data_IF_220783829676
#
_entry.id   IF_220783829676
#
_cell.length_a   1.000
_cell.length_b   1.000
_cell.length_c   1.000
_cell.angle_alpha   90.00
_cell.angle_beta   90.00
_cell.angle_gamma   90.00
#
_symmetry.space_group_name_H-M   'P 1'
#
loop_
_entity.id
_entity.type
_entity.pdbx_description
1 polymer ?
#
# COMPACT_ATOMS: atom_id res chain seq x y z
N UNK A 1 5.70 27.26 5.43
CA UNK A 1 7.51 26.83 5.75
C UNK A 1 6.80 25.50 6.90
N UNK A 2 5.56 25.25 7.53
CA UNK A 2 5.72 24.15 8.76
C UNK A 2 5.29 23.04 7.93
N UNK A 3 4.82 23.27 6.54
CA UNK A 3 4.26 21.76 6.32
C UNK A 3 5.82 21.12 5.37
N UNK A 4 6.41 21.95 4.93
CA UNK A 4 7.80 21.36 4.16
C UNK A 4 8.63 21.23 5.22
N UNK A 5 8.43 21.06 6.25
CA UNK A 5 9.02 20.64 7.88
C UNK A 5 8.51 19.51 8.22
N UNK A 6 7.21 19.24 7.97
CA UNK A 6 6.49 18.07 8.92
C UNK A 6 6.62 16.95 7.65
N UNK A 7 6.65 16.88 6.29
CA UNK A 7 7.09 16.38 4.59
C UNK A 7 8.58 16.18 5.21
N UNK A 8 9.44 16.34 5.50
CA UNK A 8 10.70 16.42 5.89
C UNK A 8 10.93 15.26 6.84
N UNK A 9 10.58 15.95 8.07
CA UNK A 9 10.57 15.19 9.44
C UNK A 9 9.93 13.75 8.90
N UNK A 10 8.73 13.82 8.25
CA UNK A 10 7.89 12.17 8.29
C UNK A 10 8.80 11.34 7.49
N UNK A 11 9.58 11.91 6.40
CA UNK A 11 10.24 11.54 5.32
C UNK A 11 11.50 10.77 6.26
N UNK A 12 12.19 11.86 6.88
CA UNK A 12 13.58 10.86 8.01
C UNK A 12 13.04 10.17 8.70
N UNK A 13 12.11 10.57 9.35
CA UNK A 13 11.08 9.16 10.67
C UNK A 13 11.18 8.13 9.90
N UNK A 14 10.73 8.19 8.18
CA UNK A 14 10.37 6.64 7.91
C UNK A 14 11.65 6.33 7.44
N UNK A 15 12.67 7.26 6.60
CA UNK A 15 14.09 7.09 6.56
C UNK A 15 14.56 5.53 7.58
N UNK A 16 14.33 6.62 9.08
CA UNK A 16 14.89 6.11 10.37
C UNK A 16 14.26 4.98 10.65
N UNK A 17 13.26 4.73 10.10
CA UNK A 17 12.39 3.38 10.64
C UNK A 17 12.60 2.22 10.11
N UNK A 18 13.16 2.65 8.29
CA UNK A 18 13.50 1.55 7.50
C UNK A 18 14.83 1.16 7.62
N UNK A 19 15.77 2.13 8.33
CA UNK A 19 17.39 1.64 8.40
C UNK A 19 17.47 1.09 9.89
N UNK A 20 16.63 0.86 10.51
CA UNK A 20 16.31 0.16 12.01
C UNK A 20 15.68 -1.48 11.80
N UNK A 21 15.19 -1.31 10.53
CA UNK A 21 14.51 -2.49 10.84
C UNK A 21 15.34 -3.82 10.07
N UNK A 22 17.02 -3.63 9.90
CA UNK A 22 17.58 -4.80 10.00
C UNK A 22 18.22 -5.41 11.03
N UNK A 23 18.15 -6.44 11.53
CA UNK A 23 18.86 -7.69 12.68
C UNK A 23 20.06 -6.76 12.30
N UNK A 24 20.35 -6.54 13.79
CA UNK A 24 21.48 -6.44 14.39
C UNK A 24 22.30 -7.24 14.97
N UNK A 25 23.62 -7.05 14.54
CA UNK A 25 24.46 -7.92 15.04
C UNK A 25 25.58 -7.64 15.79
N UNK A 26 25.78 -8.73 16.67
CA UNK A 26 27.05 -8.07 17.73
C UNK A 26 28.12 -8.31 16.89
N UNK A 27 29.50 -8.71 18.10
CA UNK A 27 30.79 -7.97 17.60
C UNK A 27 31.00 -9.05 16.96
N UNK A 28 30.31 -10.74 17.41
CA UNK A 28 30.71 -11.70 16.92
C UNK A 28 30.30 -12.06 15.62
N UNK A 29 29.75 -11.67 15.04
CA UNK A 29 28.43 -12.07 13.96
C UNK A 29 27.32 -11.91 14.11
N UNK A 30 27.16 -12.49 15.31
CA UNK A 30 25.22 -13.09 15.62
C UNK A 30 24.54 -12.34 15.78
N UNK A 31 23.38 -12.62 15.45
CA UNK A 31 22.19 -11.73 15.88
C UNK A 31 22.22 -11.34 16.86
N UNK A 32 22.31 -10.20 17.47
CA UNK A 32 21.99 -9.24 18.63
C UNK A 32 21.07 -9.81 19.45
N UNK A 33 20.98 -10.75 20.70
CA UNK A 33 19.86 -10.85 21.30
C UNK A 33 18.50 -10.05 21.85
N UNK A 34 19.28 -8.65 22.02
CA UNK A 34 18.53 -7.43 22.28
C UNK A 34 17.79 -6.52 21.31
N UNK A 35 18.31 -7.09 20.21
CA UNK A 35 17.88 -6.10 19.30
C UNK A 35 15.96 -6.89 19.04
N UNK A 36 15.11 -5.76 18.71
CA UNK A 36 13.94 -5.77 18.18
C UNK A 36 13.31 -6.53 17.48
N UNK A 37 14.01 -6.54 16.47
CA UNK A 37 13.92 -7.81 15.24
C UNK A 37 13.70 -9.05 15.67
N UNK A 38 15.08 -8.98 16.06
CA UNK A 38 15.32 -10.77 16.63
C UNK A 38 14.59 -11.12 17.50
N UNK A 39 14.20 -10.40 19.14
CA UNK A 39 13.10 -11.01 19.95
C UNK A 39 12.08 -11.04 19.53
N UNK A 40 11.56 -9.60 18.31
CA UNK A 40 10.19 -10.15 18.42
C UNK A 40 9.74 -11.30 17.20
N UNK A 41 10.58 -11.48 16.12
CA UNK A 41 10.29 -11.80 14.81
C UNK A 41 11.06 -13.12 14.40
N UNK A 42 12.03 -12.56 14.90
CA UNK A 42 13.26 -14.18 14.45
C UNK A 42 13.08 -15.05 15.35
N UNK A 43 13.52 -14.92 16.72
CA UNK A 43 13.42 -15.88 17.93
C UNK A 43 11.84 -16.48 17.81
N UNK A 44 10.93 -16.09 17.86
CA UNK A 44 9.06 -17.00 17.83
C UNK A 44 9.31 -17.48 16.75
N UNK A 45 9.63 -17.48 15.39
CA UNK A 45 9.92 -17.93 14.47
C UNK A 45 10.22 -18.78 14.02
N UNK A 46 11.86 -19.22 14.60
CA UNK A 46 12.60 -20.12 14.59
C UNK A 46 11.83 -20.94 15.63
N UNK A 47 11.58 -20.67 16.98
CA UNK A 47 10.54 -21.63 17.83
C UNK A 47 9.65 -22.56 17.23
N UNK A 48 8.42 -21.66 16.42
CA UNK A 48 7.48 -21.79 15.87
C UNK A 48 8.22 -23.36 14.80
N UNK A 49 9.00 -22.65 13.96
CA UNK A 49 9.33 -23.79 12.85
C UNK A 49 9.80 -25.04 13.30
N UNK A 50 10.70 -25.11 14.42
CA UNK A 50 11.04 -26.47 15.74
C UNK A 50 9.98 -26.95 16.06
N UNK A 51 9.05 -26.37 16.57
CA UNK A 51 7.91 -26.74 17.14
C UNK A 51 6.95 -27.82 16.37
N UNK A 52 6.92 -27.01 14.66
CA UNK A 52 6.08 -27.69 13.97
C UNK A 52 7.07 -28.86 13.24
N UNK A 53 8.14 -28.75 13.38
CA UNK A 53 9.04 -30.15 12.82
C UNK A 53 9.09 -31.20 14.15
N UNK A 54 9.43 -30.92 15.58
CA UNK A 54 8.85 -31.82 16.37
C UNK A 54 7.53 -32.32 16.53
N UNK A 55 6.87 -31.48 16.33
CA UNK A 55 5.39 -32.24 16.80
C UNK A 55 5.10 -33.08 15.61
N UNK A 56 4.79 -32.44 14.21
CA UNK A 56 4.32 -33.21 13.14
C UNK A 56 5.55 -33.99 12.72
N UNK A 57 6.60 -34.53 13.19
CA UNK A 57 8.17 -35.12 12.35
C UNK A 57 8.32 -34.85 10.69
N UNK A 58 7.92 -33.63 10.71
CA UNK A 58 8.38 -32.55 9.62
C UNK A 58 9.74 -32.48 9.35
N UNK A 59 10.19 -32.15 7.85
CA UNK A 59 11.58 -31.56 7.46
C UNK A 59 10.98 -30.05 7.69
N UNK A 60 12.41 -29.41 7.73
CA UNK A 60 12.22 -27.62 8.24
C UNK A 60 12.01 -26.69 6.61
N UNK A 61 12.20 -27.34 5.39
CA UNK A 61 11.20 -27.22 4.27
C UNK A 61 9.41 -27.27 4.34
N UNK A 62 9.29 -28.44 4.84
CA UNK A 62 7.92 -28.41 5.08
C UNK A 62 7.31 -27.19 6.08
N UNK A 63 7.61 -26.77 7.39
CA UNK A 63 7.19 -26.11 8.21
C UNK A 63 7.18 -24.74 7.36
N UNK A 64 8.40 -24.17 6.60
CA UNK A 64 8.76 -23.01 5.74
C UNK A 64 7.54 -22.86 5.03
N UNK A 65 7.08 -23.96 4.08
CA UNK A 65 5.93 -23.89 3.01
C UNK A 65 4.50 -23.76 4.13
N UNK A 66 4.58 -24.32 5.23
CA UNK A 66 3.32 -24.24 5.94
C UNK A 66 2.79 -22.80 6.91
N UNK A 67 4.69 -22.61 7.60
CA UNK A 67 3.92 -21.27 7.79
C UNK A 67 3.93 -20.18 6.66
N UNK A 68 4.28 -20.21 5.68
CA UNK A 68 4.10 -19.17 4.23
C UNK A 68 2.82 -19.41 4.14
N UNK A 69 2.01 -20.46 3.56
CA UNK A 69 0.67 -20.76 3.38
C UNK A 69 -0.45 -20.29 4.77
N UNK A 70 -0.36 -20.36 5.96
CA UNK A 70 -0.91 -19.90 6.94
C UNK A 70 -1.04 -18.18 7.13
N UNK A 71 0.41 -17.60 7.24
CA UNK A 71 0.47 -16.18 7.18
C UNK A 71 -0.06 -15.55 6.24
N UNK A 72 -0.05 -16.66 4.46
CA UNK A 72 -0.59 -15.48 3.52
C UNK A 72 -2.06 -15.76 3.56
N UNK A 73 -2.90 -16.62 4.14
CA UNK A 73 -4.23 -16.60 4.43
C UNK A 73 -4.90 -15.94 5.39
N UNK A 74 -4.14 -15.22 6.55
CA UNK A 74 -4.17 -14.83 7.66
C UNK A 74 -4.21 -13.15 6.91
N UNK A 75 -3.42 -12.79 5.95
CA UNK A 75 -3.47 -11.44 5.41
C UNK A 75 -3.76 -11.19 3.99
N UNK A 76 -4.41 -12.15 3.37
CA UNK A 76 -5.36 -12.75 2.12
C UNK A 76 -6.74 -11.93 2.40
N UNK A 77 -7.46 -11.84 3.42
CA UNK A 77 -8.58 -10.56 3.73
C UNK A 77 -8.09 -8.94 3.05
N UNK A 78 -7.07 -9.08 3.67
CA UNK A 78 -6.45 -7.55 3.96
C UNK A 78 -5.77 -7.10 2.37
N UNK A 79 -5.24 -8.10 1.96
CA UNK A 79 -4.16 -7.84 0.71
C UNK A 79 -5.53 -8.15 -0.60
N UNK A 80 -6.45 -8.20 -0.16
CA UNK A 80 -7.71 -8.38 -1.43
C UNK A 80 -8.22 -7.20 -1.33
N UNK A 81 -8.60 -6.76 0.09
CA UNK A 81 -9.10 -5.21 0.47
C UNK A 81 -8.56 -4.01 -0.22
N UNK A 82 -7.05 -4.61 -0.06
CA UNK A 82 -5.78 -3.22 -0.52
C UNK A 82 -6.18 -3.16 -2.14
N UNK A 83 -6.16 -4.63 -2.97
CA UNK A 83 -6.31 -4.39 -4.12
C UNK A 83 -7.25 -4.16 -4.57
N UNK A 84 -8.57 -4.08 -4.10
CA UNK A 84 -9.85 -3.09 -3.98
C UNK A 84 -9.87 -1.98 -4.47
N UNK A 85 -9.59 -0.93 -3.18
CA UNK A 85 -9.10 0.29 -3.23
C UNK A 85 -8.43 0.69 -4.66
N UNK A 86 -6.92 -0.44 -4.58
CA UNK A 86 -6.05 0.22 -5.34
C UNK A 86 -6.83 -0.12 -6.73
N UNK A 87 -7.73 -0.68 -7.29
CA UNK A 87 -8.72 -1.03 -8.28
C UNK A 87 -9.18 0.50 -8.65
N UNK A 88 -10.71 0.50 -7.37
CA UNK A 88 -11.12 1.52 -7.69
C UNK A 88 -10.33 2.61 -8.01
N UNK A 89 -9.13 3.24 -7.28
CA UNK A 89 -8.36 4.49 -7.04
C UNK A 89 -7.64 4.58 -8.70
N UNK A 90 -7.44 3.33 -9.60
CA UNK A 90 -7.05 3.23 -10.75
C UNK A 90 -7.84 3.31 -12.09
N UNK A 91 -9.10 3.34 -11.86
CA UNK A 91 -10.57 3.24 -12.70
C UNK A 91 -10.27 4.32 -12.37
N UNK A 92 -11.27 5.15 -11.35
CA UNK A 92 -11.12 6.41 -10.85
C UNK A 92 -10.41 7.40 -11.54
N UNK A 93 -8.97 7.60 -11.85
CA UNK A 93 -8.27 8.08 -12.43
C UNK A 93 -8.46 7.99 -14.49
N UNK A 94 -8.61 6.83 -14.97
CA UNK A 94 -9.35 7.41 -16.09
C UNK A 94 -10.02 8.31 -16.77
N UNK A 95 -11.06 8.72 -15.64
CA UNK A 95 -11.81 9.22 -15.91
C UNK A 95 -11.43 11.08 -15.78
N UNK A 96 -10.36 10.95 -14.99
CA UNK A 96 -9.81 12.43 -15.14
C UNK A 96 -8.86 12.62 -15.97
N UNK A 97 -8.29 11.69 -16.36
CA UNK A 97 -6.93 11.14 -17.56
C UNK A 97 -6.56 12.82 -18.47
N UNK A 98 -8.28 13.07 -18.89
CA UNK A 98 -7.68 13.85 -20.04
C UNK A 98 -7.61 15.79 -19.59
N UNK A 99 -8.03 15.53 -17.94
CA UNK A 99 -7.74 16.94 -17.46
C UNK A 99 -6.13 16.85 -17.24
N UNK A 100 -5.36 15.70 -16.22
CA UNK A 100 -4.62 15.38 -16.13
C UNK A 100 -3.25 15.61 -17.22
N UNK A 101 -3.65 15.39 -18.49
CA UNK A 101 -2.97 15.61 -19.57
C UNK A 101 -2.64 16.66 -20.54
N UNK A 102 -3.93 17.40 -20.03
CA UNK A 102 -4.16 19.38 -20.41
C UNK A 102 -3.20 19.73 -19.44
N UNK A 103 -3.53 19.43 -17.87
CA UNK A 103 -2.42 20.28 -17.26
C UNK A 103 -0.99 19.90 -17.34
N UNK A 104 -0.41 18.67 -17.78
CA UNK A 104 0.51 18.29 -17.67
C UNK A 104 1.34 18.87 -19.27
N UNK A 105 0.78 18.81 -20.30
CA UNK A 105 1.27 19.70 -21.38
C UNK A 105 1.45 20.98 -20.73
N UNK A 106 0.39 22.01 -20.17
CA UNK A 106 0.34 23.49 -19.64
C UNK A 106 1.36 23.08 -18.77
N UNK A 107 2.15 22.38 -17.77
CA UNK A 107 3.32 22.39 -16.79
C UNK A 107 4.48 22.05 -17.31
N UNK A 108 4.67 21.70 -19.16
CA UNK A 108 5.60 21.52 -19.69
C UNK A 108 6.06 23.32 -20.42
N UNK A 109 4.88 23.61 -21.17
CA UNK A 109 4.94 25.06 -21.65
C UNK A 109 5.23 25.87 -20.55
N UNK A 110 4.57 25.79 -19.48
CA UNK A 110 5.25 26.73 -18.54
C UNK A 110 6.79 27.29 -18.15
N UNK A 111 7.18 28.67 -18.75
CA UNK A 111 8.43 29.35 -18.56
C UNK A 111 8.41 30.16 -17.25
N UNK A 112 7.91 30.09 -16.65
CA UNK A 112 8.25 31.02 -15.10
C UNK A 112 7.90 29.94 -14.12
N UNK A 113 8.53 30.09 -12.87
CA UNK A 113 8.31 28.96 -11.61
C UNK A 113 7.39 29.19 -10.47
N UNK A 114 6.51 30.20 -10.99
CA UNK A 114 5.33 30.44 -10.67
C UNK A 114 3.88 30.11 -11.51
N UNK A 115 4.18 29.67 -12.75
CA UNK A 115 3.04 29.92 -13.35
C UNK A 115 3.74 27.62 -13.40
N UNK A 116 4.54 27.14 -12.66
CA UNK A 116 4.87 25.70 -12.61
C UNK A 116 4.02 25.17 -11.31
N UNK A 117 4.27 25.82 -10.57
CA UNK A 117 3.84 25.84 -8.82
C UNK A 117 2.27 26.27 -8.82
N UNK A 118 1.41 27.15 -10.18
CA UNK A 118 0.16 27.75 -10.29
C UNK A 118 -0.51 25.80 -11.04
N UNK A 119 0.43 24.97 -11.64
CA UNK A 119 0.11 24.06 -12.50
C UNK A 119 0.26 22.27 -11.63
N UNK A 120 1.26 23.08 -10.43
CA UNK A 120 1.63 21.55 -9.72
C UNK A 120 0.28 22.08 -8.78
N UNK A 121 -0.63 22.93 -8.25
CA UNK A 121 -1.57 23.32 -7.13
C UNK A 121 -2.88 22.63 -7.95
N UNK A 122 -2.65 23.38 -9.47
CA UNK A 122 -4.27 22.82 -9.90
C UNK A 122 -3.94 21.53 -10.05
N UNK A 123 -2.96 20.61 -10.50
CA UNK A 123 -2.97 19.56 -10.66
C UNK A 123 -3.53 18.72 -9.25
N UNK A 124 -3.06 18.89 -8.18
CA UNK A 124 -3.68 18.91 -6.96
C UNK A 124 -4.96 18.63 -6.51
N UNK A 125 -5.46 19.87 -7.00
CA UNK A 125 -6.81 20.23 -7.02
C UNK A 125 -7.96 19.11 -7.66
N UNK A 126 -6.96 18.73 -9.36
CA UNK A 126 -7.70 17.77 -9.95
C UNK A 126 -8.14 16.60 -9.02
N UNK A 127 -7.14 15.71 -8.26
CA UNK A 127 -7.27 15.28 -7.42
C UNK A 127 -8.17 15.19 -6.16
N UNK A 128 -8.28 16.15 -5.63
CA UNK A 128 -8.67 16.63 -4.10
C UNK A 128 -10.16 16.69 -4.85
N UNK A 129 -10.56 17.15 -5.43
CA UNK A 129 -12.06 17.77 -5.96
C UNK A 129 -12.58 16.50 -6.58
N UNK A 130 -12.03 15.37 -7.55
CA UNK A 130 -12.45 14.41 -7.49
C UNK A 130 -12.22 13.23 -6.55
N UNK A 131 -12.20 13.38 -5.23
CA UNK A 131 -11.81 12.35 -4.04
C UNK A 131 -10.66 11.12 -5.18
N UNK A 132 -9.84 11.80 -6.08
CA UNK A 132 -8.72 10.79 -6.52
C UNK A 132 -7.55 11.18 -5.32
N UNK A 133 -7.04 10.16 -4.92
CA UNK A 133 -5.40 10.39 -4.12
C UNK A 133 -4.38 10.68 -4.94
N UNK A 134 -3.67 11.43 -4.27
CA UNK A 134 -2.26 11.31 -5.56
C UNK A 134 -1.23 10.61 -5.13
N UNK A 135 -1.49 10.44 -3.72
CA UNK A 135 -0.30 9.22 -2.84
C UNK A 135 -0.91 8.07 -3.62
N UNK A 136 -2.07 7.52 -3.37
CA UNK A 136 -2.77 6.41 -3.79
C UNK A 136 -1.47 5.46 -4.99
N UNK A 137 -1.37 6.57 -5.61
CA UNK A 137 -0.71 5.81 -6.52
C UNK A 137 1.06 5.26 -6.29
N UNK A 138 2.00 6.03 -5.95
CA UNK A 138 2.88 5.92 -5.28
C UNK A 138 2.84 4.89 -3.90
N UNK A 139 1.99 5.30 -2.86
CA UNK A 139 1.97 4.84 -1.90
C UNK A 139 1.42 3.02 -1.95
N UNK A 140 0.34 2.77 -2.65
CA UNK A 140 0.27 1.70 -3.11
C UNK A 140 1.40 0.47 -3.46
N UNK A 141 2.12 1.19 -4.04
CA UNK A 141 3.16 0.66 -5.30
C UNK A 141 4.69 -0.15 -4.15
N UNK A 142 5.00 1.42 -3.06
CA UNK A 142 6.08 0.85 -2.20
C UNK A 142 5.95 0.63 -0.86
N UNK A 143 4.33 0.70 -0.48
CA UNK A 143 4.38 0.32 0.96
C UNK A 143 4.13 -1.07 0.97
N UNK A 144 3.61 -2.15 -0.08
CA UNK A 144 3.89 -3.80 0.37
C UNK A 144 5.55 -3.53 0.58
N UNK A 145 6.38 -3.19 -0.12
CA UNK A 145 7.72 -3.21 0.30
C UNK A 145 8.10 -3.02 1.62
N UNK A 146 7.91 -2.08 2.20
CA UNK A 146 7.94 -1.34 3.35
C UNK A 146 7.35 -2.29 4.46
N UNK A 147 6.29 -2.52 4.57
CA UNK A 147 6.02 -3.83 5.50
C UNK A 147 6.71 -5.09 5.32
N UNK A 148 6.87 -5.00 3.83
CA UNK A 148 7.95 -6.70 3.88
C UNK A 148 9.40 -6.76 4.33
N UNK A 149 9.74 -5.49 4.66
CA UNK A 149 11.42 -5.41 5.15
C UNK A 149 11.68 -6.13 6.37
N UNK A 150 10.64 -5.94 7.63
CA UNK A 150 11.01 -6.67 8.79
C UNK A 150 10.74 -8.07 8.67
N UNK A 151 9.43 -8.47 8.17
CA UNK A 151 9.41 -9.90 7.90
C UNK A 151 11.04 -10.71 7.00
N UNK A 152 11.60 -10.06 5.87
CA UNK A 152 12.21 -10.55 5.06
C UNK A 152 13.50 -10.74 6.66
N UNK A 153 13.73 -10.07 6.84
CA UNK A 153 15.14 -9.12 7.77
C UNK A 153 14.81 -10.68 8.78
N UNK A 154 13.75 -10.91 9.13
CA UNK A 154 13.31 -12.18 10.24
C UNK A 154 13.83 -13.52 9.49
N UNK A 155 12.94 -13.88 8.22
CA UNK A 155 13.07 -14.45 7.27
C UNK A 155 14.53 -15.13 7.24
N UNK A 156 15.05 -14.18 6.40
CA UNK A 156 16.76 -14.22 6.29
C UNK A 156 17.61 -14.49 7.80
N UNK A 157 17.56 -14.19 9.03
CA UNK A 157 18.09 -14.39 10.20
C UNK A 157 17.96 -15.57 10.71
N UNK A 158 16.40 -15.82 10.89
CA UNK A 158 15.78 -17.28 11.13
C UNK A 158 16.77 -18.57 10.21
N UNK A 159 16.65 -18.15 8.85
CA UNK A 159 17.41 -19.96 7.94
C UNK A 159 18.62 -19.38 8.17
N UNK A 160 19.65 -18.36 8.65
CA UNK A 160 21.02 -18.39 8.27
C UNK A 160 21.68 -18.24 9.78
N UNK A 161 20.71 -18.06 10.96
CA UNK A 161 21.48 -18.34 12.36
C UNK A 161 20.55 -19.39 13.54
N UNK A 162 18.98 -19.84 13.11
CA UNK A 162 18.70 -20.99 14.34
C UNK A 162 19.58 -22.11 14.02
N UNK A 163 19.68 -22.40 14.69
CA UNK A 163 20.36 -24.02 14.95
C UNK A 163 19.17 -25.18 13.78
N UNK A 164 20.21 -25.89 13.62
CA UNK A 164 19.05 -27.25 12.49
C UNK A 164 18.53 -26.65 11.36
N UNK A 165 18.21 -25.51 11.03
CA UNK A 165 17.67 -24.56 10.11
C UNK A 165 18.86 -24.46 8.63
N UNK A 166 19.49 -23.62 9.52
CA UNK A 166 21.26 -23.26 8.73
C UNK A 166 21.58 -24.50 8.15
N UNK A 167 21.76 -25.75 8.87
CA UNK A 167 22.13 -26.82 8.41
C UNK A 167 21.63 -28.15 7.70
N UNK A 168 19.99 -27.80 7.80
CA UNK A 168 18.87 -28.49 7.00
C UNK A 168 19.18 -28.71 5.58
N UNK A 169 18.79 -29.40 5.00
CA UNK A 169 18.42 -29.80 3.24
C UNK A 169 16.91 -30.25 3.17
N UNK A 170 16.25 -29.50 2.45
CA UNK A 170 15.04 -29.69 1.43
C UNK A 170 14.81 -30.86 0.15
N UNK A 171 15.09 -31.74 -0.24
CA UNK A 171 14.98 -32.70 -1.40
C UNK A 171 16.27 -32.38 -1.88
N UNK A 172 17.35 -32.12 -1.17
CA UNK A 172 19.03 -31.82 -1.50
C UNK A 172 19.25 -30.42 -1.86
N UNK A 173 18.49 -29.61 -1.32
CA UNK A 173 18.88 -27.94 -1.35
C UNK A 173 19.27 -27.57 0.18
N UNK A 174 19.79 -27.25 0.35
CA UNK A 174 20.92 -26.64 1.64
C UNK A 174 20.27 -25.65 1.60
N UNK A 175 19.14 -25.53 2.62
CA UNK A 175 18.05 -24.44 3.05
C UNK A 175 19.02 -23.19 3.99
N UNK A 176 20.20 -22.87 4.64
CA UNK A 176 21.03 -22.34 4.92
C UNK A 176 21.84 -21.30 3.75
N UNK A 177 22.39 -21.91 2.31
CA UNK A 177 23.15 -21.31 1.47
C UNK A 177 22.02 -20.90 -0.18
N UNK A 178 22.52 -20.38 -0.32
CA UNK A 178 21.73 -20.12 -2.06
C UNK A 178 21.51 -20.97 -2.67
N UNK A 179 20.14 -21.14 -3.35
CA UNK A 179 20.10 -21.83 -4.21
C UNK A 179 19.38 -21.37 -5.69
N UNK A 180 19.92 -21.72 -6.89
CA UNK A 180 19.75 -20.92 -8.57
C UNK A 180 18.49 -21.79 -8.69
N UNK A 181 18.09 -22.39 -8.18
CA UNK A 181 17.19 -23.57 -9.14
C UNK A 181 15.88 -22.59 -8.18
N UNK A 182 15.94 -22.50 -7.16
CA UNK A 182 14.78 -21.46 -6.33
C UNK A 182 14.83 -20.17 -7.07
N UNK A 183 15.98 -19.40 -6.65
CA UNK A 183 15.75 -18.47 -7.91
C UNK A 183 15.42 -17.97 -9.22
N UNK A 184 15.43 -19.24 -10.11
CA UNK A 184 14.39 -19.11 -11.03
C UNK A 184 13.52 -19.17 -10.95
N UNK A 185 12.68 -20.40 -10.14
CA UNK A 185 12.14 -20.46 -9.90
C UNK A 185 11.04 -19.38 -9.86
N UNK A 186 11.46 -18.16 -8.33
CA UNK A 186 10.69 -17.89 -7.93
C UNK A 186 10.86 -15.96 -9.47
N UNK A 187 11.93 -16.01 -9.78
CA UNK A 187 11.79 -15.40 -10.54
C UNK A 187 10.75 -15.12 -11.92
N UNK A 188 11.21 -16.44 -12.11
CA UNK A 188 9.64 -16.79 -13.18
C UNK A 188 8.21 -16.72 -12.71
N UNK A 189 7.76 -17.34 -11.35
CA UNK A 189 6.88 -16.30 -10.42
C UNK A 189 6.33 -15.21 -10.53
N UNK A 190 7.16 -14.47 -10.16
CA UNK A 190 6.80 -13.12 -10.10
C UNK A 190 7.03 -12.17 -11.07
N UNK A 191 7.49 -12.68 -11.96
CA UNK A 191 7.53 -12.17 -13.40
C UNK A 191 5.87 -12.55 -14.53
N UNK A 192 5.34 -14.16 -13.87
CA UNK A 192 4.16 -14.22 -14.23
C UNK A 192 3.29 -13.95 -13.57
N UNK A 193 3.19 -13.84 -12.10
CA UNK A 193 2.66 -12.82 -11.31
C UNK A 193 2.22 -11.10 -11.77
N UNK A 194 3.47 -10.62 -12.20
CA UNK A 194 3.33 -9.47 -12.65
C UNK A 194 2.43 -9.15 -14.06
N UNK A 195 2.74 -10.06 -14.67
CA UNK A 195 2.27 -10.40 -16.28
C UNK A 195 1.10 -10.25 -16.06
N UNK A 196 0.17 -10.96 -15.39
CA UNK A 196 -0.90 -11.72 -14.79
C UNK A 196 -1.76 -9.91 -14.24
N UNK A 197 -0.60 -9.07 -13.30
CA UNK A 197 -1.35 -8.29 -12.63
C UNK A 197 -1.52 -7.03 -13.86
N UNK A 198 -1.04 -7.21 -15.48
CA UNK A 198 -1.37 -6.54 -16.09
C UNK A 198 -2.85 -6.33 -17.11
N UNK A 199 -3.00 -7.77 -17.00
CA UNK A 199 -3.96 -8.70 -17.76
C UNK A 199 -5.60 -7.49 -17.82
N UNK A 200 -6.15 -7.13 -18.31
CA UNK A 200 -7.46 -6.53 -18.62
C UNK A 200 -7.08 -4.69 -18.19
N UNK A 201 -5.60 -4.18 -18.10
CA UNK A 201 -5.28 -3.13 -18.11
C UNK A 201 -5.62 -2.55 -20.01
N UNK A 202 -5.78 -1.21 -20.00
CA UNK A 202 -5.80 -0.33 -21.02
C UNK A 202 -4.41 -0.42 -21.61
N UNK A 203 -4.18 -0.34 -22.87
CA UNK A 203 -2.42 -0.21 -23.72
C UNK A 203 -1.96 0.62 -23.37
N UNK A 204 -2.99 1.92 -23.17
CA UNK A 204 -2.28 3.53 -23.06
C UNK A 204 -2.03 3.62 -21.43
N UNK A 205 -2.00 2.54 -20.76
CA UNK A 205 -1.78 2.75 -18.90
C UNK A 205 -0.95 1.68 -18.97
N UNK A 206 -0.76 0.44 -19.79
CA UNK A 206 0.68 -0.56 -19.17
C UNK A 206 1.69 0.19 -19.94
N UNK A 207 2.18 1.18 -21.12
CA UNK A 207 3.53 1.80 -21.30
C UNK A 207 3.76 2.65 -20.04
N UNK A 208 3.05 3.26 -19.05
CA UNK A 208 3.19 3.76 -17.52
C UNK A 208 3.67 2.80 -17.03
N UNK A 209 3.13 1.70 -16.67
CA UNK A 209 3.62 0.41 -15.99
C UNK A 209 4.73 -0.31 -16.20
N UNK A 210 4.95 -0.25 -17.34
CA UNK A 210 5.50 -1.46 -17.68
C UNK A 210 7.40 -1.08 -17.10
N UNK A 211 7.50 -0.18 -16.59
CA UNK A 211 9.08 -0.03 -15.95
C UNK A 211 8.61 -0.70 -14.98
N UNK A 212 7.39 -0.18 -14.13
CA UNK A 212 7.14 -1.14 -12.94
C UNK A 212 7.03 -2.38 -12.89
N UNK A 213 6.74 -2.86 -13.96
CA UNK A 213 6.00 -4.27 -14.16
C UNK A 213 7.45 -5.25 -14.18
N UNK A 214 8.86 -4.78 -15.02
CA UNK A 214 9.86 -5.43 -14.66
C UNK A 214 10.90 -5.15 -13.38
N UNK A 215 10.96 -4.00 -13.02
CA UNK A 215 11.25 -3.44 -12.03
C UNK A 215 10.93 -4.37 -10.60
N UNK A 216 10.25 -4.97 -10.11
CA UNK A 216 9.90 -6.00 -9.26
C UNK A 216 9.85 -7.06 -8.79
N UNK A 217 9.92 -8.01 -10.34
CA UNK A 217 10.59 -9.06 -10.60
C UNK A 217 11.83 -9.01 -10.24
N UNK A 218 12.66 -8.61 -11.02
CA UNK A 218 14.10 -8.18 -11.28
C UNK A 218 14.72 -8.09 -9.84
N UNK A 219 14.41 -7.46 -9.04
CA UNK A 219 14.52 -6.73 -7.41
C UNK A 219 14.33 -8.33 -6.85
N UNK A 220 13.35 -9.27 -6.92
CA UNK A 220 12.81 -10.36 -6.24
C UNK A 220 13.62 -11.16 -6.84
N UNK A 221 14.59 -11.34 -8.10
CA UNK A 221 15.34 -12.14 -8.41
C UNK A 221 16.78 -11.65 -7.84
N UNK A 222 17.44 -11.06 -7.54
CA UNK A 222 18.08 -9.92 -6.74
C UNK A 222 18.57 -10.56 -5.79
N UNK A 223 17.11 -10.11 -4.66
CA UNK A 223 16.84 -10.55 -3.31
C UNK A 223 17.11 -12.11 -3.25
N UNK A 224 16.42 -12.94 -4.24
CA UNK A 224 16.64 -14.13 -3.70
C UNK A 224 17.86 -15.06 -4.28
N UNK A 225 18.97 -14.36 -5.27
CA UNK A 225 19.88 -14.88 -4.91
C UNK A 225 21.26 -14.65 -3.89
N UNK A 226 20.65 -13.47 -3.52
CA UNK A 226 21.38 -12.84 -2.29
C UNK A 226 20.88 -13.60 -0.61
N UNK A 227 20.26 -14.70 -0.88
CA UNK A 227 19.21 -14.87 0.05
C UNK A 227 19.39 -16.76 0.35
N UNK A 228 19.49 -16.64 1.65
CA UNK A 228 19.45 -18.40 2.03
C UNK A 228 18.24 -19.14 1.09
N UNK A 229 18.41 -20.35 0.70
CA UNK A 229 17.43 -21.25 -0.46
C UNK A 229 15.94 -21.29 0.84
N UNK A 230 15.63 -20.93 2.42
CA UNK A 230 15.02 -21.35 3.29
C UNK A 230 13.77 -20.15 2.99
N UNK A 231 14.78 -18.48 2.56
CA UNK A 231 13.85 -17.78 2.06
C UNK A 231 13.92 -17.49 0.38
N UNK A 232 14.13 -17.81 0.07
CA UNK A 232 13.78 -18.36 -1.64
C UNK A 232 12.84 -18.93 -1.97
N UNK A 233 12.83 -20.30 -0.78
CA UNK A 233 11.38 -21.39 -1.07
C UNK A 233 9.98 -20.57 -0.30
N UNK A 234 10.25 -19.29 0.77
CA UNK A 234 8.98 -18.91 0.70
C UNK A 234 8.66 -17.74 -0.25
N UNK A 235 9.35 -17.08 -0.82
CA UNK A 235 9.14 -16.29 -1.83
C UNK A 235 8.70 -17.13 -3.22
N UNK A 236 8.76 -18.59 -3.26
CA UNK A 236 8.04 -19.45 -4.25
C UNK A 236 7.15 -19.65 -4.31
N UNK A 237 6.85 -20.25 -2.60
CA UNK A 237 5.02 -20.20 -2.07
C UNK A 237 4.62 -19.11 -2.40
N UNK A 238 5.13 -18.33 -1.70
CA UNK A 238 4.01 -16.98 -1.77
C UNK A 238 4.17 -16.14 -3.52
N UNK A 239 4.91 -16.63 -4.25
CA UNK A 239 4.78 -16.28 -5.73
C UNK A 239 3.77 -16.93 -6.16
N UNK A 240 3.37 -18.18 -5.84
CA UNK A 240 2.14 -19.35 -6.47
C UNK A 240 0.96 -18.75 -5.64
N UNK A 241 1.09 -18.23 -4.39
CA UNK A 241 -0.45 -17.22 -3.19
C UNK A 241 -0.28 -16.59 -4.29
N UNK A 242 0.58 -15.46 -4.52
CA UNK A 242 0.17 -14.14 -5.29
C UNK A 242 -0.23 -14.43 -6.60
N UNK A 243 0.38 -15.00 -7.36
CA UNK A 243 -0.45 -15.62 -8.92
C UNK A 243 -1.93 -15.83 -8.41
N UNK A 244 -2.00 -16.60 -8.06
CA UNK A 244 -3.61 -17.22 -7.64
C UNK A 244 -4.10 -15.68 -6.91
N UNK A 245 -4.23 -15.35 -5.97
CA UNK A 245 -4.31 -13.93 -6.12
C UNK A 245 -4.95 -13.31 -6.96
N UNK A 246 -3.66 -12.65 -7.68
CA UNK A 246 -3.87 -11.94 -8.74
C UNK A 246 -4.78 -12.40 -9.95
N UNK A 247 -5.67 -13.98 -10.21
CA UNK A 247 -5.96 -14.29 -10.77
C UNK A 247 -7.24 -13.78 -10.25
N UNK A 248 -7.47 -13.89 -9.18
CA UNK A 248 -8.47 -13.49 -8.36
C UNK A 248 -9.14 -12.02 -8.71
N UNK A 249 -8.23 -11.20 -8.28
CA UNK A 249 -8.78 -10.01 -8.44
C UNK A 249 -8.95 -9.87 -10.00
N UNK A 250 -8.34 -10.18 -11.16
CA UNK A 250 -8.37 -9.62 -12.27
C UNK A 250 -9.41 -10.58 -13.00
N UNK A 251 -10.13 -11.57 -12.80
CA UNK A 251 -11.12 -11.83 -12.94
C UNK A 251 -12.26 -11.87 -12.60
N UNK A 252 -12.39 -12.01 -11.14
CA UNK A 252 -13.70 -11.48 -10.55
C UNK A 252 -13.66 -10.20 -10.17
N UNK A 253 -12.53 -9.56 -8.96
CA UNK A 253 -13.13 -8.15 -8.38
C UNK A 253 -12.99 -6.91 -9.78
N UNK A 254 -11.58 -6.77 -10.76
CA UNK A 254 -11.89 -5.92 -12.09
C UNK A 254 -12.75 -6.01 -12.49
N UNK A 255 -13.30 -6.66 -13.32
CA UNK A 255 -14.78 -6.32 -14.08
C UNK A 255 -16.17 -5.95 -13.08
N UNK A 256 -16.33 -6.81 -11.60
CA UNK A 256 -17.28 -6.00 -11.15
C UNK A 256 -16.94 -4.10 -10.46
N UNK A 257 -15.64 -3.91 -10.23
CA UNK A 257 -15.07 -2.32 -9.83
C UNK A 257 -15.33 -1.32 -10.95
N UNK A 258 -14.70 -2.18 -12.08
CA UNK A 258 -15.10 -1.54 -13.59
C UNK A 258 -16.53 -1.21 -13.81
N UNK A 259 -17.41 -1.72 -13.96
CA UNK A 259 -19.12 -1.94 -13.62
C UNK A 259 -19.56 -0.64 -12.67
N UNK A 260 -19.34 -0.84 -11.60
CA UNK A 260 -19.83 0.03 -10.32
C UNK A 260 -19.18 1.52 -10.63
N UNK A 261 -17.61 1.72 -10.87
CA UNK A 261 -17.23 2.99 -11.02
C UNK A 261 -17.87 3.57 -12.61
N UNK A 262 -17.92 2.80 -13.60
CA UNK A 262 -18.58 3.38 -14.59
C UNK A 262 -19.96 4.26 -14.45
N UNK A 263 -21.06 3.33 -13.36
CA UNK A 263 -22.40 3.87 -13.21
C UNK A 263 -21.81 4.57 -12.13
N UNK A 264 -21.19 4.88 -11.55
CA UNK A 264 -21.10 6.09 -10.22
C UNK A 264 -20.70 7.37 -10.98
N UNK A 265 -19.98 7.03 -11.84
CA UNK A 265 -19.63 8.37 -13.04
C UNK A 265 -19.88 8.59 -14.26
N UNK A 266 -21.59 8.20 -14.32
CA UNK A 266 -22.35 8.44 -15.10
C UNK A 266 -23.40 8.86 -14.55
N UNK A 267 -24.01 8.87 -13.00
CA UNK A 267 -25.08 9.75 -12.59
C UNK A 267 -23.99 10.73 -11.33
N UNK A 268 -22.31 10.71 -11.11
CA UNK A 268 -21.49 11.91 -10.74
C UNK A 268 -20.71 11.94 -11.95
N UNK A 269 -20.38 12.73 -12.96
CA UNK A 269 -19.06 12.69 -13.78
C UNK A 269 -18.36 13.53 -12.97
N UNK A 270 -17.34 13.14 -13.40
CA UNK A 270 -15.38 14.10 -12.92
C UNK A 270 -15.86 15.59 -13.27
N UNK A 271 -15.37 16.32 -11.94
CA UNK A 271 -15.24 17.91 -11.95
C UNK A 271 -14.19 18.06 -13.02
N UNK A 272 -14.67 19.04 -14.01
CA UNK A 272 -14.02 19.84 -14.71
C UNK A 272 -13.43 20.81 -14.21
N UNK A 273 -12.11 21.17 -13.88
CA UNK A 273 -10.97 22.36 -13.18
C UNK A 273 -10.34 22.73 -14.43
N UNK A 274 -9.66 21.95 -15.63
CA UNK A 274 -8.91 22.20 -16.29
C UNK A 274 -9.32 21.70 -17.69
N UNK A 275 -10.07 22.82 -18.25
CA UNK A 275 -10.33 22.23 -19.90
C UNK A 275 -9.21 22.78 -20.92
N UNK A 276 -9.06 22.55 -22.51
CA UNK A 276 -8.29 23.11 -23.09
C UNK A 276 -8.02 24.51 -23.38
N UNK A 277 -8.49 25.06 -23.21
CA UNK A 277 -8.91 26.70 -23.17
C UNK A 277 -8.34 27.68 -21.55
N UNK A 278 -7.70 26.57 -20.91
CA UNK A 278 -6.96 26.75 -19.14
C UNK A 278 -5.84 27.75 -19.91
N UNK A 279 -5.24 29.21 -19.30
CA UNK A 279 -4.16 29.60 -18.88
C UNK A 279 -3.56 29.47 -17.61
N UNK A 280 -2.29 29.36 -17.45
CA UNK A 280 -1.75 29.87 -16.62
C UNK A 280 -1.27 30.97 -15.87
N UNK A 281 -1.49 32.01 -17.15
CA UNK A 281 -2.04 33.14 -16.78
C UNK A 281 -3.23 33.55 -16.05
N UNK A 282 -4.08 33.40 -15.77
CA UNK A 282 -5.16 34.18 -15.62
C UNK A 282 -5.97 33.61 -13.83
N UNK A 283 -5.93 34.23 -13.05
CA UNK A 283 -6.50 33.63 -11.67
C UNK A 283 -7.57 33.24 -12.06
N UNK A 284 -7.67 31.99 -10.62
CA UNK A 284 -8.80 30.97 -10.92
C UNK A 284 -9.99 31.67 -10.62
N UNK A 285 -10.83 30.98 -12.44
CA UNK A 285 -11.59 31.43 -12.82
C UNK A 285 -13.14 30.73 -11.78
N UNK A 286 -13.49 31.54 -11.10
CA UNK A 286 -14.64 30.74 -10.16
C UNK A 286 -16.07 30.57 -10.77
N UNK A 287 -16.44 30.10 -12.15
CA UNK A 287 -16.93 30.15 -12.82
C UNK A 287 -18.01 29.19 -13.32
N UNK A 288 -17.56 27.67 -11.97
CA UNK A 288 -18.66 26.67 -12.55
C UNK A 288 -19.15 26.33 -11.26
N UNK A 289 -20.10 27.61 -10.20
CA UNK A 289 -20.53 27.67 -9.12
C UNK A 289 -21.63 28.87 -9.26
N UNK A 290 -22.46 28.70 -9.85
CA UNK A 290 -24.22 29.57 -9.94
C UNK A 290 -24.75 28.49 -10.41
N UNK A 291 -25.67 27.73 -9.15
CA UNK A 291 -26.60 27.74 -8.93
C UNK A 291 -26.55 26.66 -7.77
N UNK A 292 -26.08 27.07 -6.39
CA UNK A 292 -27.19 26.66 -5.04
C UNK A 292 -27.95 27.41 -5.25
N UNK A 293 -29.34 27.75 -4.91
CA UNK A 293 -30.25 28.35 -4.62
C UNK A 293 -29.78 29.44 -3.19
N UNK A 294 -30.14 30.56 -2.83
CA UNK A 294 -29.26 30.79 -1.39
C UNK A 294 -29.78 30.07 -0.03
N UNK A 295 -29.16 29.72 0.78
CA UNK A 295 -29.13 29.07 2.16
C UNK A 295 -30.02 30.41 3.04
N UNK A 296 -30.96 30.28 2.94
CA UNK A 296 -31.77 31.58 4.24
C UNK A 296 -30.96 31.23 5.09
N UNK A 297 -30.45 32.42 5.62
CA UNK A 297 -30.00 32.80 7.04
C UNK A 297 -31.67 34.07 7.50
N UNK A 298 -32.16 33.13 8.45
CA UNK A 298 -33.15 33.52 9.47
C UNK A 298 -32.01 33.82 10.22
N UNK A 299 -31.74 34.97 10.43
CA UNK A 299 -31.79 35.77 11.80
C UNK A 299 -32.68 34.90 12.59
N UNK A 300 -32.46 35.48 14.67
CA UNK A 300 -32.65 34.91 15.20
C UNK A 300 -34.01 36.19 15.73
N UNK A 301 -35.04 35.81 15.65
CA UNK A 301 -35.68 37.82 16.31
C UNK A 301 -36.99 37.01 17.44
N UNK A 302 -36.02 37.74 18.69
CA UNK A 302 -36.68 37.84 19.94
C UNK A 302 -38.09 38.25 19.72
N UNK A 303 -39.33 37.71 20.31
CA UNK A 303 -39.85 38.22 20.89
C UNK A 303 -40.53 37.44 22.41
N UNK A 304 -40.60 38.63 23.26
CA UNK A 304 -40.72 38.21 24.80
C UNK A 304 -41.88 38.02 25.21
N UNK A 305 -42.28 37.15 25.99
CA UNK A 305 -43.46 37.11 27.41
C UNK A 305 -44.84 36.17 26.84
N UNK A 306 -44.84 35.46 27.32
CA UNK A 306 -46.04 35.28 28.40
C UNK A 306 -46.10 33.70 29.37
N UNK A 307 -46.17 33.67 30.51
CA UNK A 307 -46.43 33.08 31.88
C UNK A 307 -47.20 31.31 31.28
N UNK A 308 -47.07 30.40 31.90
CA UNK A 308 -47.28 29.70 33.07
C UNK A 308 -46.63 28.22 33.13
N UNK A 309 -46.75 28.42 34.75
CA UNK A 309 -46.70 27.36 36.05
C UNK A 309 -46.08 26.53 35.74
N UNK A 310 -45.58 25.80 36.47
CA UNK A 310 -44.04 25.37 36.75
C UNK A 310 -45.14 23.52 37.17
N UNK A 311 -44.31 22.44 37.59
CA UNK A 311 -44.32 21.27 37.89
C UNK A 311 -43.11 20.52 38.28
N UNK A 312 -42.67 20.56 39.15
CA UNK A 312 -41.83 19.33 39.42
C UNK A 312 -39.69 19.52 39.22
N UNK A 313 -38.92 20.94 39.13
CA UNK A 313 -37.74 20.55 40.08
C UNK A 313 -37.97 19.43 41.56
N UNK A 314 -36.58 19.00 41.61
CA UNK A 314 -36.59 18.14 42.97
C UNK A 314 -36.33 16.89 42.79
N UNK A 315 -35.26 16.62 43.11
CA UNK A 315 -34.51 15.26 43.75
C UNK A 315 -33.22 15.50 43.18
N UNK A 316 -32.05 16.38 43.64
CA UNK A 316 -30.64 16.20 44.32
C UNK A 316 -30.23 17.33 45.25
N UNK A 317 -30.06 16.90 46.40
CA UNK A 317 -29.71 17.17 47.63
C UNK A 317 -30.21 16.55 49.07
N UNK A 318 -30.04 15.64 49.84
CA UNK A 318 -29.61 15.92 50.94
C UNK A 318 -29.83 14.33 51.86
N UNK A 319 -28.95 13.76 51.87
CA UNK A 319 -28.60 13.68 53.66
C UNK A 319 -26.86 13.12 53.74
N UNK A 320 -26.15 13.44 54.75
CA UNK A 320 -25.24 13.31 55.16
C UNK A 320 -26.02 12.72 56.58
N UNK A 321 -25.80 11.39 56.95
CA UNK A 321 -24.97 10.98 58.39
C UNK A 321 -23.49 10.20 58.33
#
# INVERSE_FOLDING_TARGET
>A
MKLKKWLLTSGLLSMIVFLSGCVKLDKSGNPDPNGLIYRFLVQPLGNLIHYLVNHFDWNYGWAIIFITVVVRLIILPLSIYQSHKMTVQSEKMQFIKPQLDIIQRKMKEAKTVEQQQKAQKDMQRIYAENNVSMLGGMGAGCLPLLIQMPIFAALFATARYTPGIASASFYGIPLGKSSLFLVIITGALYFLQSYLSMLNIPEEQKKQMQTMMYASPIMMIFFSFSSPAGVALYWTVGGVIACIQTLIVNFILRPRIKAQIAEEMKLHPPKIIVTENYSLSEAPNNTVDKKRPPRNQQAPKNIAATKNAGRNAGKQNRRRK
#
